data_IF_147527925900
#
_entry.id   IF_147527925900
#
_cell.length_a   1.000
_cell.length_b   1.000
_cell.length_c   1.000
_cell.angle_alpha   90.00
_cell.angle_beta   90.00
_cell.angle_gamma   90.00
#
_symmetry.space_group_name_H-M   'P 1'
#
loop_
_entity.id
_entity.type
_entity.pdbx_description
1 polymer ?
#
# COMPACT_ATOMS: atom_id res chain seq x y z
N UNK A 1 22.84 -3.86 -32.88
CA UNK A 1 21.49 -4.83 -32.84
C UNK A 1 21.28 -4.44 -30.89
N UNK A 2 20.80 -4.15 -30.28
CA UNK A 2 20.16 -3.69 -28.68
C UNK A 2 19.13 -5.36 -28.72
N UNK A 3 20.02 -5.47 -27.50
CA UNK A 3 19.21 -6.60 -26.70
C UNK A 3 17.63 -6.44 -26.77
N UNK A 4 16.93 -7.96 -27.16
CA UNK A 4 15.35 -7.59 -27.47
C UNK A 4 15.12 -7.91 -26.08
N UNK A 5 15.67 -8.10 -24.86
CA UNK A 5 15.92 -8.58 -23.29
C UNK A 5 16.01 -7.71 -22.52
N UNK A 6 14.85 -7.86 -21.60
CA UNK A 6 14.35 -6.65 -20.62
C UNK A 6 14.45 -6.94 -19.32
N UNK A 7 14.64 -6.65 -18.40
CA UNK A 7 14.38 -6.70 -17.09
C UNK A 7 12.70 -6.42 -16.81
N UNK A 8 11.99 -6.77 -16.41
CA UNK A 8 10.60 -6.89 -16.02
C UNK A 8 10.39 -6.73 -14.33
N UNK A 9 9.61 -5.40 -14.17
CA UNK A 9 9.56 -5.43 -12.42
C UNK A 9 8.09 -4.55 -12.30
N UNK A 10 7.99 -4.80 -11.12
CA UNK A 10 6.45 -4.26 -10.53
C UNK A 10 6.54 -2.90 -10.41
N UNK A 11 5.60 -2.36 -10.46
CA UNK A 11 5.75 -0.78 -10.09
C UNK A 11 4.13 -0.07 -9.33
N UNK A 12 3.92 -0.02 -8.65
CA UNK A 12 2.21 -0.04 -8.17
C UNK A 12 1.45 -1.00 -9.00
N UNK A 13 0.29 -0.75 -9.90
CA UNK A 13 -0.49 -1.81 -11.01
C UNK A 13 0.45 -2.18 -11.71
N UNK A 14 1.41 -1.54 -12.04
CA UNK A 14 2.08 -1.47 -13.47
C UNK A 14 3.04 -2.32 -13.54
N UNK A 15 3.68 -3.09 -14.84
CA UNK A 15 4.47 -4.03 -15.26
C UNK A 15 5.33 -3.05 -15.97
N UNK A 16 6.72 -2.92 -15.95
CA UNK A 16 7.92 -2.26 -16.37
C UNK A 16 9.06 -2.96 -17.13
N UNK A 17 9.24 -2.44 -18.28
CA UNK A 17 10.65 -3.12 -18.81
C UNK A 17 11.50 -2.24 -18.83
N UNK A 18 12.75 -2.42 -18.10
CA UNK A 18 14.32 -1.76 -18.63
C UNK A 18 14.94 -2.76 -19.17
N UNK A 19 15.72 -2.49 -20.60
CA UNK A 19 16.47 -3.33 -21.31
C UNK A 19 17.29 -3.80 -20.33
N UNK A 20 17.96 -4.65 -20.39
CA UNK A 20 18.99 -5.78 -19.62
C UNK A 20 20.29 -5.20 -19.48
N UNK A 21 20.57 -4.59 -20.87
CA UNK A 21 21.64 -4.18 -21.29
C UNK A 21 22.05 -3.03 -20.28
N UNK A 22 21.31 -1.83 -19.79
CA UNK A 22 21.60 -1.53 -18.76
C UNK A 22 21.37 -1.85 -17.50
N UNK A 23 20.79 -3.01 -17.35
CA UNK A 23 21.18 -3.33 -15.71
C UNK A 23 22.44 -3.58 -15.30
N UNK A 24 22.50 -3.09 -14.06
CA UNK A 24 23.97 -3.20 -13.61
C UNK A 24 23.79 -4.60 -12.33
N UNK A 25 23.05 -3.98 -11.55
CA UNK A 25 22.41 -5.19 -10.16
C UNK A 25 21.14 -5.03 -9.82
N UNK A 26 20.26 -5.74 -9.43
CA UNK A 26 19.35 -5.90 -8.57
C UNK A 26 19.85 -6.57 -7.12
N UNK A 27 19.48 -5.70 -6.41
CA UNK A 27 19.08 -5.87 -4.82
C UNK A 27 18.21 -5.24 -3.64
N UNK A 28 18.08 -5.94 -2.83
CA UNK A 28 17.18 -5.10 -2.02
C UNK A 28 17.27 -4.10 -1.34
N UNK A 29 16.61 -2.95 -1.70
CA UNK A 29 17.06 -1.29 -1.40
C UNK A 29 17.13 -1.68 0.14
N UNK A 30 17.83 -1.17 0.62
CA UNK A 30 18.83 -0.33 1.99
C UNK A 30 17.93 0.61 2.82
N UNK A 31 18.84 1.74 3.17
CA UNK A 31 18.77 3.22 3.43
C UNK A 31 19.31 4.10 2.00
N UNK A 32 18.35 4.80 1.76
CA UNK A 32 18.03 6.20 1.43
C UNK A 32 18.54 7.77 2.09
N UNK A 33 19.57 7.96 1.99
CA UNK A 33 19.75 9.41 2.67
C UNK A 33 18.79 10.38 1.56
N UNK A 34 17.94 10.84 2.32
CA UNK A 34 17.99 12.33 1.87
C UNK A 34 18.42 13.50 1.69
N UNK A 35 18.89 14.07 0.65
CA UNK A 35 19.75 15.42 0.93
C UNK A 35 18.49 16.39 0.83
N UNK A 36 18.92 17.68 1.77
CA UNK A 36 17.87 18.63 1.27
C UNK A 36 17.62 18.97 0.02
N UNK A 37 16.30 20.14 0.31
CA UNK A 37 15.81 20.02 -1.69
C UNK A 37 15.62 18.88 -2.42
N UNK A 38 15.45 17.77 -1.79
CA UNK A 38 15.55 16.78 -2.77
C UNK A 38 14.01 16.62 -3.79
N UNK A 39 14.08 16.89 -5.01
CA UNK A 39 12.71 17.09 -5.84
C UNK A 39 11.81 15.84 -5.41
N UNK A 40 10.53 15.45 -5.65
CA UNK A 40 10.20 14.34 -5.22
C UNK A 40 10.14 12.89 -5.68
N UNK A 41 10.73 12.61 -6.88
CA UNK A 41 11.08 11.36 -7.63
C UNK A 41 12.33 11.06 -7.32
N UNK A 42 12.76 12.15 -6.91
CA UNK A 42 14.08 11.51 -6.28
C UNK A 42 14.47 11.15 -4.87
N UNK A 43 14.40 9.47 -3.97
CA UNK A 43 14.42 9.61 -3.44
C UNK A 43 15.28 10.05 -2.30
N UNK A 44 16.41 10.29 -3.07
CA UNK A 44 17.62 10.31 -2.32
C UNK A 44 18.79 9.56 -2.88
N UNK A 45 19.69 9.65 -2.21
CA UNK A 45 21.01 8.55 -2.79
C UNK A 45 21.02 7.58 -1.74
N UNK A 46 21.53 6.06 -2.62
CA UNK A 46 21.61 4.87 -1.82
C UNK A 46 23.06 4.85 -1.91
N UNK A 47 23.34 4.16 -0.70
CA UNK A 47 24.45 3.58 -0.62
C UNK A 47 25.26 2.65 -1.02
N UNK A 48 26.06 2.47 -1.66
CA UNK A 48 26.29 0.57 -2.07
C UNK A 48 28.09 0.62 -2.51
N UNK A 49 28.61 -0.48 -2.09
CA UNK A 49 29.45 -1.20 -2.52
C UNK A 49 31.05 0.43 -2.33
N UNK A 50 30.73 1.07 -1.44
CA UNK A 50 31.36 2.16 -1.45
C UNK A 50 31.14 3.27 -2.00
N UNK A 51 30.12 2.96 -3.17
CA UNK A 51 29.58 4.06 -4.19
C UNK A 51 28.53 5.03 -3.57
N UNK A 52 28.40 5.90 -4.09
CA UNK A 52 27.17 6.54 -4.04
C UNK A 52 26.31 7.21 -4.54
N UNK A 53 24.76 6.72 -4.79
CA UNK A 53 24.07 6.93 -6.20
C UNK A 53 22.83 7.51 -5.83
N UNK A 54 22.43 8.32 -7.06
CA UNK A 54 21.27 9.10 -6.80
C UNK A 54 20.11 7.83 -7.26
N UNK A 55 19.14 7.79 -6.39
CA UNK A 55 18.28 6.41 -6.37
C UNK A 55 15.97 7.15 -6.48
N UNK A 56 16.08 7.09 -7.63
CA UNK A 56 14.75 7.59 -8.21
C UNK A 56 13.41 6.56 -8.12
N UNK A 57 12.83 7.15 -7.54
CA UNK A 57 11.45 6.22 -7.22
C UNK A 57 10.32 5.80 -8.51
N UNK A 58 10.43 5.28 -9.14
CA UNK A 58 9.82 4.60 -10.28
C UNK A 58 8.54 5.00 -10.49
N UNK A 59 7.58 4.70 -8.75
CA UNK A 59 6.35 5.02 -8.91
C UNK A 59 5.99 6.23 -8.92
N UNK A 60 6.96 7.40 -7.83
CA UNK A 60 6.84 8.71 -8.43
C UNK A 60 6.91 9.48 -9.87
N UNK A 61 8.07 8.78 -10.51
CA UNK A 61 8.27 9.02 -11.79
C UNK A 61 7.10 9.42 -12.35
N UNK A 62 6.14 7.67 -12.40
CA UNK A 62 5.12 7.78 -12.85
C UNK A 62 3.89 8.41 -12.63
N UNK A 63 3.79 9.30 -11.72
CA UNK A 63 2.51 9.45 -11.49
C UNK A 63 2.14 9.73 -10.09
N UNK A 64 2.41 8.30 -9.39
CA UNK A 64 1.96 7.88 -8.43
C UNK A 64 2.55 8.00 -6.87
N UNK A 65 1.50 7.53 -6.09
CA UNK A 65 2.46 7.60 -5.01
C UNK A 65 3.52 7.17 -4.54
N UNK A 66 4.64 7.19 -3.78
CA UNK A 66 5.43 6.17 -3.72
C UNK A 66 5.10 5.03 -2.50
N UNK A 67 5.48 3.61 -2.61
CA UNK A 67 5.09 2.93 -1.90
C UNK A 67 5.22 2.74 -0.11
N UNK A 68 6.16 3.59 0.08
CA UNK A 68 6.09 3.81 1.78
C UNK A 68 5.17 4.61 1.80
N UNK A 69 5.24 6.37 0.90
CA UNK A 69 3.73 7.20 1.51
C UNK A 69 2.20 6.25 1.06
N UNK A 70 2.17 5.19 0.51
CA UNK A 70 0.74 4.49 0.84
C UNK A 70 0.80 3.90 1.50
N UNK A 71 2.07 3.01 2.34
CA UNK A 71 2.10 2.40 3.05
C UNK A 71 1.86 3.24 4.42
N UNK A 72 2.12 4.16 4.97
CA UNK A 72 2.05 5.79 6.07
C UNK A 72 0.43 5.93 5.88
N UNK A 73 -0.04 6.16 4.50
CA UNK A 73 -1.60 6.55 4.37
C UNK A 73 -2.35 5.28 5.29
N UNK A 74 -1.94 4.53 4.96
CA UNK A 74 -2.98 2.65 5.01
C UNK A 74 -2.89 2.73 6.83
N UNK A 75 -1.33 2.69 7.21
CA UNK A 75 -1.48 3.03 8.73
C UNK A 75 -1.70 4.24 9.16
N UNK A 76 -2.59 5.03 9.13
CA UNK A 76 -3.03 6.24 9.29
C UNK A 76 -4.14 6.35 9.55
N UNK A 77 -4.79 5.52 8.69
CA UNK A 77 -6.23 5.26 8.31
C UNK A 77 -6.24 3.63 9.32
N UNK A 78 -6.26 3.21 9.28
CA UNK A 78 -6.10 2.16 10.75
C UNK A 78 -5.65 2.87 12.44
N UNK A 79 -5.11 3.28 12.38
CA UNK A 79 -5.08 4.89 13.63
C UNK A 79 -6.41 5.56 13.63
N UNK A 80 -6.46 5.94 12.42
CA UNK A 80 -8.31 6.45 12.73
C UNK A 80 -9.46 5.77 13.07
N UNK A 81 -9.45 4.50 12.51
CA UNK A 81 -10.67 3.18 12.66
C UNK A 81 -10.56 2.58 14.14
N UNK A 82 -9.20 2.72 14.66
CA UNK A 82 -8.80 2.44 16.11
C UNK A 82 -9.65 3.31 16.99
N UNK A 83 -9.36 4.03 16.85
CA UNK A 83 -9.75 5.60 17.53
C UNK A 83 -11.48 5.65 17.26
N UNK A 84 -11.89 5.22 15.91
CA UNK A 84 -13.40 4.93 15.44
C UNK A 84 -14.18 3.85 16.67
N UNK A 85 -13.25 2.69 17.25
CA UNK A 85 -13.95 1.77 18.02
C UNK A 85 -14.20 2.29 19.45
N UNK A 86 -12.84 2.86 19.91
CA UNK A 86 -12.82 3.53 20.84
C UNK A 86 -13.96 5.00 21.74
N UNK A 87 -14.64 5.53 20.45
CA UNK A 87 -15.72 6.60 20.39
C UNK A 87 -16.56 5.48 20.79
N UNK A 88 -16.84 4.66 19.84
CA UNK A 88 -18.23 4.34 19.43
C UNK A 88 -18.65 3.45 20.65
N UNK A 89 -17.81 2.78 21.34
CA UNK A 89 -17.43 2.02 22.93
C UNK A 89 -18.07 3.17 23.84
N UNK A 90 -17.07 4.14 23.75
CA UNK A 90 -17.59 5.20 24.79
C UNK A 90 -18.66 5.85 24.19
N UNK A 91 -19.32 5.95 23.51
CA UNK A 91 -20.72 6.53 22.74
C UNK A 91 -22.21 5.38 23.38
N UNK A 92 -21.34 4.16 23.43
CA UNK A 92 -22.60 3.46 23.90
C UNK A 92 -22.60 3.48 25.41
N UNK A 93 -21.69 3.61 25.80
CA UNK A 93 -21.94 3.62 27.27
C UNK A 93 -22.69 4.66 27.85
N UNK A 94 -22.37 5.97 27.73
CA UNK A 94 -22.66 7.23 27.55
C UNK A 94 -24.00 7.35 27.14
N UNK A 95 -24.74 6.67 26.32
CA UNK A 95 -26.08 6.29 25.81
C UNK A 95 -26.95 5.45 27.01
N UNK A 96 -26.33 4.53 27.64
CA UNK A 96 -27.09 4.10 28.83
C UNK A 96 -26.75 4.91 29.80
N UNK A 97 -25.80 5.61 30.03
CA UNK A 97 -25.54 6.31 31.43
C UNK A 97 -26.41 7.94 31.42
N UNK A 98 -26.94 8.14 30.26
CA UNK A 98 -27.50 9.48 30.16
C UNK A 98 -29.01 8.88 29.49
N UNK A 99 -29.34 7.51 29.56
CA UNK A 99 -31.15 7.10 29.05
C UNK A 99 -31.16 7.85 27.71
N UNK A 100 -30.19 7.93 26.59
CA UNK A 100 -30.60 8.35 25.46
C UNK A 100 -30.44 7.39 24.46
N UNK A 101 -31.29 7.34 23.56
CA UNK A 101 -30.66 6.66 21.77
C UNK A 101 -29.55 6.58 22.07
N UNK A 102 -28.53 5.20 21.24
CA UNK A 102 -27.25 5.50 20.69
C UNK A 102 -27.81 5.29 18.98
N UNK A 103 -27.04 5.69 18.79
CA UNK A 103 -27.41 6.40 17.23
C UNK A 103 -26.12 6.11 16.03
N UNK A 104 -24.81 5.42 16.58
CA UNK A 104 -23.99 4.81 15.56
C UNK A 104 -24.09 3.47 15.35
N UNK A 105 -23.60 3.18 13.92
CA UNK A 105 -23.61 2.13 13.44
C UNK A 105 -23.63 0.79 14.00
N UNK A 106 -24.89 0.06 14.31
CA UNK A 106 -24.56 -1.24 14.82
C UNK A 106 -24.06 -2.26 14.09
N UNK A 107 -24.41 -2.31 12.55
CA UNK A 107 -23.96 -3.27 11.35
C UNK A 107 -22.20 -3.14 11.47
N UNK A 108 -21.67 -4.42 11.37
CA UNK A 108 -19.64 -4.20 11.24
C UNK A 108 -19.48 -3.30 10.02
N UNK A 109 -20.28 -3.83 8.97
CA UNK A 109 -20.29 -3.94 7.57
C UNK A 109 -20.54 -2.22 7.18
N UNK A 110 -21.26 -1.38 7.89
CA UNK A 110 -21.70 0.43 8.07
C UNK A 110 -20.36 1.47 8.67
N UNK A 111 -20.30 0.68 9.44
CA UNK A 111 -19.35 1.23 10.19
C UNK A 111 -17.57 1.89 9.07
N UNK A 112 -17.32 2.76 9.55
CA UNK A 112 -16.16 3.12 8.64
C UNK A 112 -14.80 2.53 8.11
N UNK A 113 -14.87 1.43 9.71
CA UNK A 113 -13.68 0.26 9.10
C UNK A 113 -14.54 -0.46 8.22
N UNK A 114 -15.33 -0.90 8.81
CA UNK A 114 -16.09 -2.41 7.67
C UNK A 114 -16.21 -1.83 6.32
N UNK A 115 -16.27 -0.69 5.91
CA UNK A 115 -16.59 -0.67 4.56
C UNK A 115 -15.35 -0.31 3.74
N UNK A 116 -14.29 0.15 4.79
CA UNK A 116 -13.06 -0.04 3.96
C UNK A 116 -12.46 -1.73 3.74
N UNK A 117 -12.64 -2.32 4.99
CA UNK A 117 -12.08 -3.37 5.18
C UNK A 117 -12.52 -4.31 4.36
N UNK A 118 -13.75 -4.50 4.48
CA UNK A 118 -14.54 -5.76 3.31
C UNK A 118 -14.25 -5.46 1.72
N UNK A 119 -13.82 -3.71 1.58
CA UNK A 119 -13.81 -3.54 0.12
C UNK A 119 -12.00 -3.66 -0.31
N UNK A 120 -11.18 -3.62 0.86
CA UNK A 120 -9.68 -3.66 0.32
C UNK A 120 -8.85 -5.21 -0.08
N UNK A 121 -8.51 -5.23 -0.45
CA UNK A 121 -7.98 -6.22 -1.56
C UNK A 121 -6.59 -5.91 -1.74
N UNK A 122 -5.35 -6.71 -1.24
CA UNK A 122 -4.22 -6.96 -0.68
C UNK A 122 -3.36 -8.21 -1.45
N UNK A 123 -2.90 -8.11 -2.24
CA UNK A 123 -2.02 -9.65 -2.85
C UNK A 123 -0.59 -9.46 -1.99
N UNK A 124 -0.85 -9.11 -0.54
CA UNK A 124 0.28 -9.19 0.13
C UNK A 124 0.18 -10.21 1.41
N UNK A 125 0.55 -11.77 1.51
CA UNK A 125 -0.66 -12.67 2.18
C UNK A 125 -0.07 -12.70 3.69
N UNK A 126 0.92 -11.74 4.46
CA UNK A 126 0.89 -11.20 5.74
C UNK A 126 -0.58 -10.50 6.11
N UNK A 127 -0.20 -9.72 5.37
CA UNK A 127 -1.04 -8.64 5.66
C UNK A 127 -2.57 -8.82 5.41
N UNK A 128 -2.96 -9.86 4.62
CA UNK A 128 -3.94 -10.21 4.38
C UNK A 128 -4.83 -11.40 5.35
N UNK A 129 -3.42 -12.07 6.17
CA UNK A 129 -3.72 -13.13 7.25
C UNK A 129 -3.92 -11.99 8.82
N UNK A 130 -3.21 -10.91 8.50
CA UNK A 130 -3.58 -9.87 9.38
C UNK A 130 -4.99 -9.50 9.67
N UNK A 131 -5.63 -8.96 8.77
CA UNK A 131 -6.57 -8.29 8.50
C UNK A 131 -7.89 -9.28 8.52
N UNK A 132 -7.77 -10.91 8.57
CA UNK A 132 -8.76 -11.79 8.64
C UNK A 132 -9.41 -12.12 10.04
N UNK A 133 -7.92 -11.98 11.01
CA UNK A 133 -8.10 -11.98 12.49
C UNK A 133 -9.17 -11.04 13.23
N UNK A 134 -9.61 -9.67 12.06
CA UNK A 134 -10.45 -9.07 12.74
C UNK A 134 -12.16 -9.27 12.83
N UNK A 135 -11.99 -10.33 11.88
CA UNK A 135 -13.62 -10.28 11.35
C UNK A 135 -14.75 -10.78 12.30
N UNK A 136 -14.06 -11.82 13.47
CA UNK A 136 -14.91 -12.24 14.68
C UNK A 136 -14.56 -11.19 15.64
N UNK A 137 -13.86 -10.83 16.30
CA UNK A 137 -13.71 -9.65 17.30
C UNK A 137 -14.72 -8.24 16.54
N UNK A 138 -14.71 -7.87 15.49
CA UNK A 138 -15.31 -6.57 15.07
C UNK A 138 -16.64 -7.06 14.77
N UNK A 139 -17.02 -8.02 14.35
CA UNK A 139 -18.35 -8.63 14.39
C UNK A 139 -18.88 -8.74 15.65
N UNK A 140 -18.29 -9.06 16.32
CA UNK A 140 -18.67 -9.07 18.31
C UNK A 140 -18.60 -7.34 19.04
N UNK A 141 -18.01 -6.52 18.85
CA UNK A 141 -18.02 -5.73 19.40
C UNK A 141 -19.29 -4.79 18.91
N UNK A 142 -19.71 -5.09 17.15
CA UNK A 142 -20.92 -4.05 16.73
C UNK A 142 -21.91 -4.80 17.24
N UNK A 143 -22.16 -6.17 17.72
CA UNK A 143 -23.29 -7.09 18.17
C UNK A 143 -23.55 -6.74 19.40
N UNK A 144 -22.49 -6.03 20.72
CA UNK A 144 -22.44 -5.58 21.94
C UNK A 144 -23.84 -4.88 21.93
N UNK A 145 -23.96 -3.56 20.99
CA UNK A 145 -25.13 -2.80 21.05
C UNK A 145 -26.54 -3.36 21.10
N UNK A 146 -26.75 -4.44 20.48
CA UNK A 146 -27.91 -5.07 20.47
C UNK A 146 -28.24 -5.53 22.02
N UNK A 147 -27.20 -6.26 22.36
CA UNK A 147 -27.45 -6.80 23.98
C UNK A 147 -27.58 -5.92 25.07
N UNK A 148 -26.75 -4.89 24.89
CA UNK A 148 -27.35 -3.81 25.76
C UNK A 148 -28.13 -2.81 25.83
N UNK A 149 -29.11 -2.78 24.50
CA UNK A 149 -30.13 -2.39 24.19
C UNK A 149 -31.02 -3.66 24.55
N UNK A 150 -31.05 -4.68 24.40
CA UNK A 150 -32.06 -5.83 25.30
C UNK A 150 -32.27 -5.73 26.71
N UNK A 151 -30.90 -5.63 27.31
CA UNK A 151 -30.69 -5.66 28.96
C UNK A 151 -31.29 -4.00 29.57
N UNK A 152 -30.98 -2.82 28.54
CA UNK A 152 -31.76 -1.64 28.78
C UNK A 152 -33.47 -1.90 28.83
N UNK A 153 -33.82 -2.41 27.97
CA UNK A 153 -35.11 -2.56 27.59
C UNK A 153 -35.77 -3.48 28.49
N UNK A 154 -35.49 -4.19 29.70
CA UNK A 154 -35.58 -5.20 30.67
C UNK A 154 -35.43 -4.46 32.19
N UNK A 155 -34.84 -2.83 32.19
CA UNK A 155 -34.66 -2.32 33.40
C UNK A 155 -33.41 -2.35 34.02
N UNK A 156 -32.35 -3.06 33.44
CA UNK A 156 -31.37 -3.49 33.77
C UNK A 156 -30.24 -2.45 33.25
N UNK A 157 -30.31 -1.48 33.51
CA UNK A 157 -29.37 -0.61 33.05
C UNK A 157 -27.79 -0.63 33.76
N UNK A 158 -27.33 -1.25 34.82
CA UNK A 158 -26.25 -1.20 35.36
C UNK A 158 -25.83 -3.20 34.76
N UNK A 159 -26.55 -4.10 34.29
CA UNK A 159 -26.21 -4.80 33.51
C UNK A 159 -25.67 -4.94 32.78
N UNK A 160 -26.27 -3.71 32.07
CA UNK A 160 -26.00 -3.08 30.39
C UNK A 160 -24.16 -2.16 30.55
N UNK A 161 -24.44 -1.58 31.48
CA UNK A 161 -23.06 -1.05 31.67
C UNK A 161 -22.01 -1.91 32.11
N UNK A 162 -22.44 -3.41 33.31
CA UNK A 162 -21.29 -4.03 33.32
C UNK A 162 -20.64 -4.25 32.10
N UNK A 163 -21.89 -5.30 30.84
CA UNK A 163 -21.58 -5.71 29.42
C UNK A 163 -20.36 -5.20 28.98
N UNK A 164 -20.57 -3.42 29.13
CA UNK A 164 -19.96 -2.61 27.87
C UNK A 164 -18.44 -2.66 28.73
N UNK A 165 -18.27 -2.46 30.32
CA UNK A 165 -17.02 -2.82 31.30
C UNK A 165 -16.31 -3.88 30.44
N UNK A 166 -16.70 -5.18 30.37
CA UNK A 166 -16.18 -6.71 30.01
C UNK A 166 -15.78 -6.22 28.27
N UNK A 167 -16.60 -5.56 27.86
CA UNK A 167 -16.09 -5.94 26.25
C UNK A 167 -15.13 -4.61 26.39
N UNK A 168 -14.62 -3.43 26.98
CA UNK A 168 -14.10 -2.14 27.04
C UNK A 168 -12.20 -2.88 27.44
N UNK A 169 -12.50 -3.99 28.62
CA UNK A 169 -11.67 -4.63 28.91
C UNK A 169 -11.00 -5.97 28.21
N UNK A 170 -11.94 -6.26 27.36
CA UNK A 170 -11.08 -7.89 27.06
C UNK A 170 -11.40 -7.19 25.50
N UNK A 171 -13.09 -7.21 24.56
CA UNK A 171 -12.55 -7.18 23.02
C UNK A 171 -12.38 -6.44 22.48
N UNK A 172 -12.28 -4.87 23.04
CA UNK A 172 -11.24 -3.51 22.66
C UNK A 172 -10.57 -3.65 22.63
N UNK A 173 -9.70 -4.01 23.38
CA UNK A 173 -8.37 -4.49 23.95
C UNK A 173 -7.99 -5.41 22.82
N UNK A 174 -8.55 -6.17 22.72
CA UNK A 174 -8.01 -7.44 21.32
C UNK A 174 -7.99 -6.37 20.49
N UNK A 175 -9.24 -5.87 19.77
CA UNK A 175 -9.22 -5.02 19.15
C UNK A 175 -8.13 -4.14 18.11
N UNK A 176 -7.72 -3.53 19.65
CA UNK A 176 -6.40 -2.65 19.60
C UNK A 176 -5.12 -3.05 19.58
N UNK A 177 -5.17 -4.40 20.13
CA UNK A 177 -3.83 -5.05 19.82
C UNK A 177 -3.32 -5.69 18.07
N UNK A 178 -5.05 -5.55 17.31
CA UNK A 178 -4.90 -5.98 15.99
C UNK A 178 -4.73 -5.35 15.17
N UNK A 179 -4.81 -3.90 15.10
CA UNK A 179 -4.47 -2.67 14.90
C UNK A 179 -3.39 -2.30 14.94
N UNK A 180 -2.39 -2.75 16.33
CA UNK A 180 -1.10 -2.22 15.91
C UNK A 180 -0.17 -3.57 15.43
N UNK A 181 -0.76 -4.81 16.01
CA UNK A 181 0.13 -5.75 15.02
C UNK A 181 -0.20 -5.62 13.65
N UNK A 182 -1.35 -4.92 12.79
CA UNK A 182 -1.63 -4.94 11.30
C UNK A 182 -0.86 -3.52 11.18
N UNK A 183 -1.04 -2.55 11.96
CA UNK A 183 0.05 -1.25 11.57
C UNK A 183 1.63 -1.53 11.46
N UNK A 184 2.30 -2.26 12.30
CA UNK A 184 3.43 -3.06 12.90
C UNK A 184 3.80 -3.71 11.40
N UNK A 185 3.19 -4.99 10.88
CA UNK A 185 2.95 -5.85 9.78
C UNK A 185 3.45 -4.74 8.41
N UNK A 186 2.12 -3.51 8.31
CA UNK A 186 2.48 -2.89 7.45
C UNK A 186 4.16 -2.60 6.84
N UNK A 187 4.52 -1.98 8.34
CA UNK A 187 5.99 -1.38 8.27
C UNK A 187 7.10 -2.18 7.97
N UNK A 188 6.64 -3.62 8.29
CA UNK A 188 8.03 -4.59 8.24
C UNK A 188 7.72 -5.07 6.51
N UNK A 189 6.41 -5.22 5.97
CA UNK A 189 6.73 -5.88 4.33
C UNK A 189 7.10 -4.69 4.09
N UNK A 190 7.34 -3.73 3.85
CA UNK A 190 8.00 -2.45 3.13
C UNK A 190 9.30 -3.18 2.36
N UNK A 191 9.85 -4.04 1.17
CA UNK A 191 10.93 -4.17 0.68
C UNK A 191 11.11 -3.99 -0.50
N UNK A 192 11.79 -2.47 -0.67
CA UNK A 192 11.79 -1.95 -1.87
C UNK A 192 13.19 -2.30 -2.68
N UNK A 193 12.85 -2.76 -4.01
CA UNK A 193 13.98 -3.05 -4.61
C UNK A 193 14.83 -2.30 -5.20
N UNK A 194 15.81 -2.10 -5.21
CA UNK A 194 16.91 -1.37 -6.57
C UNK A 194 17.26 -1.71 -7.22
N UNK A 195 17.78 -1.09 -8.67
CA UNK A 195 18.00 -1.58 -9.83
C UNK A 195 18.66 -0.91 -9.92
N UNK A 196 20.01 -1.00 -10.22
CA UNK A 196 21.36 -0.25 -10.82
C UNK A 196 21.35 -0.36 -12.22
N UNK A 197 21.60 1.17 -12.62
CA UNK A 197 21.12 1.02 -14.15
C UNK A 197 22.07 2.83 -14.35
N UNK A 198 22.46 2.69 -16.06
CA UNK A 198 23.29 3.24 -16.52
C UNK A 198 22.30 4.62 -17.05
N UNK A 199 22.39 5.64 -16.40
CA UNK A 199 21.38 6.97 -17.27
C UNK A 199 22.36 7.82 -17.16
N UNK A 200 22.37 8.25 -18.38
CA UNK A 200 23.01 9.46 -19.30
C UNK A 200 24.60 9.24 -19.12
N UNK A 201 25.27 8.20 -18.90
CA UNK A 201 26.44 7.91 -18.77
C UNK A 201 26.79 7.90 -16.91
N UNK A 202 25.93 7.91 -16.27
CA UNK A 202 25.86 7.55 -14.69
C UNK A 202 25.21 6.45 -13.89
N UNK A 203 25.71 5.90 -13.05
CA UNK A 203 24.96 4.84 -12.59
C UNK A 203 23.89 5.53 -11.35
N UNK A 204 22.76 5.33 -11.23
CA UNK A 204 21.31 5.31 -10.79
C UNK A 204 21.03 4.30 -10.29
N UNK A 205 20.10 4.06 -9.47
CA UNK A 205 19.42 3.35 -8.69
C UNK A 205 17.59 3.83 -9.01
N UNK A 206 16.82 3.12 -9.68
CA UNK A 206 15.67 2.54 -9.65
C UNK A 206 15.15 2.02 -8.65
N UNK A 207 13.84 2.39 -8.12
CA UNK A 207 13.47 1.80 -6.93
C UNK A 207 12.08 1.22 -7.43
N UNK A 208 11.92 0.24 -7.29
CA UNK A 208 10.90 -0.74 -7.80
C UNK A 208 10.16 -1.57 -6.81
N UNK A 209 8.94 -2.08 -6.82
CA UNK A 209 8.45 -2.66 -5.86
C UNK A 209 8.70 -4.21 -5.55
N UNK A 210 9.00 -4.82 -7.23
CA UNK A 210 9.12 -6.07 -7.39
C UNK A 210 10.05 -6.34 -8.48
N UNK A 211 10.91 -7.31 -8.45
CA UNK A 211 11.60 -7.85 -9.38
C UNK A 211 10.91 -8.94 -10.26
N UNK A 212 10.57 -9.11 -11.39
CA UNK A 212 9.62 -10.28 -11.76
C UNK A 212 10.88 -11.32 -12.47
N UNK A 213 11.29 -11.03 -13.82
CA UNK A 213 11.89 -11.60 -14.54
C UNK A 213 12.61 -11.09 -16.02
N UNK A 214 13.95 -11.79 -16.27
CA UNK A 214 14.22 -10.88 -16.91
C UNK A 214 14.12 -12.15 -18.67
N UNK A 215 13.33 -11.04 -19.06
CA UNK A 215 12.85 -11.88 -20.50
C UNK A 215 12.53 -11.10 -21.88
N UNK A 216 12.27 -11.98 -22.89
CA UNK A 216 11.99 -10.90 -24.18
C UNK A 216 10.87 -10.50 -24.14
N UNK A 217 10.67 -9.37 -24.83
CA UNK A 217 9.24 -8.62 -24.64
C UNK A 217 9.19 -8.26 -25.92
N UNK A 218 7.64 -9.08 -26.63
CA UNK A 218 7.21 -8.61 -27.94
C UNK A 218 6.80 -6.93 -27.90
N UNK A 219 6.94 -5.88 -28.68
CA UNK A 219 6.15 -4.49 -28.62
C UNK A 219 4.99 -4.90 -29.46
N UNK A 220 4.15 -4.06 -29.04
CA UNK A 220 2.90 -3.79 -29.93
C UNK A 220 3.62 -3.11 -31.07
N UNK A 221 2.47 -3.69 -32.21
CA UNK A 221 2.68 -2.68 -33.54
C UNK A 221 1.85 -1.39 -33.29
N UNK A 222 2.62 -1.12 -34.05
CA UNK A 222 2.31 1.02 -34.54
C UNK A 222 0.81 1.39 -33.84
N UNK A 223 -0.26 0.61 -34.97
CA UNK A 223 -1.62 0.72 -34.87
C UNK A 223 -2.05 0.26 -33.87
N UNK A 224 -1.50 -1.02 -33.22
CA UNK A 224 -2.41 -0.73 -31.88
C UNK A 224 -1.38 -0.88 -30.73
N UNK A 225 -0.31 -0.35 -30.55
CA UNK A 225 0.50 0.94 -29.66
C UNK A 225 -0.01 2.30 -29.00
N UNK A 226 -1.48 1.94 -28.00
CA UNK A 226 -1.75 3.38 -28.23
C UNK A 226 -0.79 4.84 -27.48
N UNK A 227 0.48 4.50 -26.81
CA UNK A 227 1.35 5.67 -27.01
C UNK A 227 2.32 5.66 -28.56
N UNK A 228 2.19 4.99 -29.16
CA UNK A 228 2.64 5.54 -30.37
C UNK A 228 1.74 6.02 -31.34
N UNK A 229 0.34 5.91 -31.52
CA UNK A 229 -0.33 6.02 -31.99
C UNK A 229 -0.99 7.64 -31.15
N UNK A 230 -0.09 7.77 -29.91
CA UNK A 230 -0.50 9.19 -29.43
C UNK A 230 -2.05 9.34 -28.90
N UNK A 231 -2.47 8.55 -28.23
CA UNK A 231 -3.63 8.15 -28.23
C UNK A 231 -3.37 8.25 -26.36
N UNK A 232 -2.65 7.97 -26.11
CA UNK A 232 -1.78 7.87 -24.24
C UNK A 232 -0.94 8.46 -24.51
N UNK A 233 -0.24 9.65 -23.46
CA UNK A 233 1.51 10.03 -23.05
C UNK A 233 1.67 9.51 -21.94
N UNK A 234 2.62 9.18 -21.65
CA UNK A 234 3.28 8.52 -20.32
C UNK A 234 4.87 9.56 -20.51
N UNK A 235 5.05 10.23 -20.43
CA UNK A 235 6.46 10.74 -20.42
C UNK A 235 7.59 10.25 -20.58
N UNK A 236 7.75 8.83 -19.44
CA UNK A 236 9.02 8.34 -19.39
C UNK A 236 8.48 6.50 -20.02
N UNK A 237 7.68 6.24 -20.69
CA UNK A 237 7.19 5.51 -21.13
C UNK A 237 7.50 5.70 -23.11
N UNK A 238 7.97 4.63 -23.67
CA UNK A 238 8.70 4.39 -24.99
C UNK A 238 7.56 3.88 -25.80
N UNK A 239 6.92 3.06 -24.94
CA UNK A 239 5.91 1.48 -25.97
C UNK A 239 5.64 0.72 -25.33
N UNK A 240 4.45 0.37 -25.38
CA UNK A 240 4.35 -0.97 -25.21
C UNK A 240 4.44 -2.57 -25.30
N UNK A 241 4.69 -3.32 -24.64
CA UNK A 241 5.29 -4.73 -25.20
C UNK A 241 4.27 -5.78 -24.39
N UNK A 242 4.12 -7.12 -25.13
CA UNK A 242 3.47 -8.49 -24.47
C UNK A 242 4.83 -8.90 -23.42
N UNK A 243 4.50 -9.87 -22.56
CA UNK A 243 5.19 -10.66 -21.79
C UNK A 243 4.50 -11.62 -21.74
N UNK A 244 4.61 -13.32 -22.11
CA UNK A 244 4.06 -14.55 -21.94
C UNK A 244 4.18 -14.60 -20.71
N UNK A 245 4.70 -13.81 -19.34
CA UNK A 245 4.19 -14.03 -17.78
C UNK A 245 3.17 -13.48 -17.53
N UNK A 246 2.65 -12.44 -17.84
CA UNK A 246 1.20 -11.56 -17.76
C UNK A 246 0.63 -11.53 -19.06
N UNK A 247 -1.27 -11.81 -18.79
CA UNK A 247 -1.97 -10.69 -19.69
C UNK A 247 -1.88 -9.13 -19.30
N UNK A 248 -1.17 -8.34 -18.35
CA UNK A 248 -1.07 -6.99 -18.57
C UNK A 248 0.13 -6.70 -19.05
N UNK A 249 0.36 -5.91 -20.50
CA UNK A 249 1.06 -4.89 -20.71
C UNK A 249 2.01 -4.74 -20.04
N UNK A 250 3.64 -4.35 -20.60
CA UNK A 250 4.67 -4.08 -19.91
C UNK A 250 4.85 -2.81 -20.51
N UNK A 251 5.46 -1.81 -19.64
CA UNK A 251 5.50 -0.31 -20.19
C UNK A 251 7.07 -0.37 -20.34
N UNK A 252 7.39 -0.29 -21.84
CA UNK A 252 8.86 0.04 -21.81
C UNK A 252 9.36 1.33 -21.50
N UNK A 253 10.62 1.43 -20.45
CA UNK A 253 11.11 2.56 -20.01
C UNK A 253 11.85 3.27 -21.28
N UNK A 254 11.92 4.67 -21.35
CA UNK A 254 12.22 5.60 -22.10
C UNK A 254 14.16 6.13 -20.92
N UNK A 255 14.61 5.36 -21.15
CA UNK A 255 15.85 5.31 -19.75
C UNK A 255 16.96 6.85 -20.19
N UNK A 256 16.36 7.77 -20.66
CA UNK A 256 17.31 8.77 -21.92
C UNK A 256 16.38 9.62 -20.82
N UNK A 257 14.98 9.58 -21.47
CA UNK A 257 14.12 10.60 -20.33
C UNK A 257 14.14 10.33 -18.91
N UNK A 258 14.31 9.33 -18.49
CA UNK A 258 14.68 8.86 -16.56
C UNK A 258 16.06 9.68 -16.70
N UNK A 259 17.32 9.63 -17.39
CA UNK A 259 18.26 9.99 -16.96
C UNK A 259 18.17 11.76 -17.32
N UNK A 260 17.09 12.46 -17.45
CA UNK A 260 17.05 13.82 -17.32
C UNK A 260 16.07 14.16 -16.15
N UNK A 261 15.91 12.99 -15.43
CA UNK A 261 15.20 13.04 -14.65
C UNK A 261 16.17 12.90 -12.70
N UNK A 262 17.49 12.91 -13.29
CA UNK A 262 18.42 12.37 -12.07
C UNK A 262 19.55 13.48 -12.30
N UNK A 263 19.25 14.56 -13.39
CA UNK A 263 20.26 15.36 -13.24
C UNK A 263 19.47 16.89 -12.61
#
# INVERSE_FOLDING_TARGET
>A
MGSDRFGVFAVGSHLVGVPADRIHEIFQLGDVRVPPNCPPHQRGVAVMRGGVFPALDLRVCLGHLSARAENDALVALLGEREEDHRRWLAELDASVREDREFRLATDPRKCKFGQWYYAFKTDDAVLRAELAKFEEPHARIHALAAEVQALRAEGGADRALASIEVARSGLLVTLIELFEHTRQAIRDSHKEVGVTVELGGRRSVLIVDRAEAVAELEPFDEGNDPLAAGALRVDLVRRLARWRGSAAPVLLLDVDRIAALAG
#
